data_IF_070000627785
#
_entry.id   IF_070000627785
#
_cell.length_a   1.000
_cell.length_b   1.000
_cell.length_c   1.000
_cell.angle_alpha   90.00
_cell.angle_beta   90.00
_cell.angle_gamma   90.00
#
_symmetry.space_group_name_H-M   'P 1'
#
loop_
_entity.id
_entity.type
_entity.pdbx_description
1 polymer ?
#
# COMPACT_ATOMS: atom_id res chain seq x y z
N UNK A 1 20.51 4.20 19.75
CA UNK A 1 19.79 3.14 19.69
C UNK A 1 19.71 2.78 17.80
N UNK A 2 19.97 1.90 17.69
CA UNK A 2 19.95 1.95 15.55
C UNK A 2 18.48 1.76 15.50
N UNK A 3 17.81 2.87 14.55
CA UNK A 3 16.86 3.13 14.22
C UNK A 3 16.49 1.25 13.36
N UNK A 4 15.51 0.76 13.72
CA UNK A 4 15.16 -0.45 13.09
C UNK A 4 14.56 0.09 11.95
N UNK A 5 14.91 -0.17 10.79
CA UNK A 5 13.92 0.02 9.44
C UNK A 5 12.89 -1.13 9.41
N UNK A 6 11.62 -0.46 9.02
CA UNK A 6 10.59 -1.63 8.46
C UNK A 6 11.24 -2.10 7.53
N UNK A 7 11.24 -3.40 7.70
CA UNK A 7 11.69 -3.89 5.72
C UNK A 7 10.34 -4.34 4.82
N UNK A 8 9.23 -4.89 5.80
CA UNK A 8 8.00 -5.35 4.79
C UNK A 8 6.88 -4.13 5.66
N UNK A 9 6.23 -3.70 4.44
CA UNK A 9 5.08 -2.97 4.54
C UNK A 9 3.40 -3.86 4.28
N UNK A 10 2.62 -3.98 5.08
CA UNK A 10 1.15 -4.48 4.90
C UNK A 10 0.46 -3.53 4.70
N UNK A 11 -0.11 -3.53 3.33
CA UNK A 11 -1.18 -2.47 3.09
C UNK A 11 -2.52 -2.96 3.53
N UNK A 12 -3.17 -2.68 4.25
CA UNK A 12 -4.40 -3.31 4.69
C UNK A 12 -5.74 -2.63 4.25
N UNK A 13 -6.62 -2.82 4.48
CA UNK A 13 -7.51 -2.33 3.84
C UNK A 13 -9.28 -3.17 4.11
N UNK A 14 -10.14 -2.49 4.75
CA UNK A 14 -11.49 -3.43 5.32
C UNK A 14 -12.30 -2.85 4.81
N UNK A 15 -13.18 -3.67 4.25
CA UNK A 15 -14.71 -3.43 3.86
C UNK A 15 -15.87 -3.88 4.96
N UNK A 16 -16.73 -3.24 5.51
CA UNK A 16 -17.48 -3.03 6.81
C UNK A 16 -18.91 -3.07 6.44
N UNK A 17 -19.52 -3.55 7.31
CA UNK A 17 -21.06 -3.39 7.58
C UNK A 17 -21.98 -1.78 7.80
N UNK A 18 -21.12 -1.41 7.71
CA UNK A 18 -21.03 0.29 8.48
C UNK A 18 -20.48 1.46 8.95
N UNK A 19 -20.55 2.65 9.05
CA UNK A 19 -18.82 3.42 10.26
C UNK A 19 -19.36 3.22 11.38
N UNK A 20 -18.26 2.80 12.15
CA UNK A 20 -18.53 2.77 13.57
C UNK A 20 -19.26 3.70 14.57
N UNK A 21 -19.14 5.06 13.76
CA UNK A 21 -19.72 5.80 14.31
C UNK A 21 -21.87 5.83 14.52
N UNK A 22 -21.88 5.05 13.27
CA UNK A 22 -23.18 5.12 12.39
C UNK A 22 -23.78 3.66 13.37
N UNK A 23 -22.99 3.03 13.84
CA UNK A 23 -23.26 1.09 14.24
C UNK A 23 -22.94 1.44 15.63
N UNK A 24 -22.83 2.55 16.43
CA UNK A 24 -22.44 2.47 17.78
C UNK A 24 -21.17 2.11 18.06
N UNK A 25 -20.25 1.55 17.61
CA UNK A 25 -18.78 0.75 17.46
C UNK A 25 -19.06 -0.65 17.40
N UNK A 26 -20.43 -1.24 16.93
CA UNK A 26 -20.55 -2.41 16.73
C UNK A 26 -20.58 -3.07 15.22
N UNK A 27 -19.42 -2.12 14.59
CA UNK A 27 -19.06 -2.77 13.07
C UNK A 27 -18.50 -3.70 13.00
N UNK A 28 -18.65 -4.30 12.00
CA UNK A 28 -18.40 -5.82 11.41
C UNK A 28 -17.63 -5.98 9.86
N UNK A 29 -16.73 -6.19 10.16
CA UNK A 29 -16.04 -6.85 8.89
C UNK A 29 -16.34 -7.78 8.00
N UNK A 30 -16.99 -7.16 6.42
CA UNK A 30 -17.67 -8.22 5.57
C UNK A 30 -16.18 -8.20 4.74
N UNK A 31 -15.47 -7.47 4.16
CA UNK A 31 -14.25 -7.86 3.27
C UNK A 31 -12.93 -7.74 4.20
N UNK A 32 -12.02 -7.61 4.25
CA UNK A 32 -10.50 -7.90 4.70
C UNK A 32 -9.24 -8.13 3.37
N UNK A 33 -8.39 -7.30 3.32
CA UNK A 33 -7.34 -7.53 2.61
C UNK A 33 -6.08 -6.80 2.72
N UNK A 34 -5.17 -7.83 2.56
CA UNK A 34 -3.92 -7.15 3.35
C UNK A 34 -2.93 -7.72 1.91
N UNK A 35 -1.77 -6.75 1.36
CA UNK A 35 -0.99 -6.44 0.45
C UNK A 35 0.28 -6.00 1.20
N UNK A 36 1.18 -7.51 1.14
CA UNK A 36 2.66 -7.08 0.99
C UNK A 36 3.41 -7.13 0.60
N UNK A 37 4.27 -5.89 0.77
CA UNK A 37 5.61 -6.08 -0.35
C UNK A 37 6.84 -5.34 0.74
N UNK A 38 7.92 -6.07 0.42
CA UNK A 38 9.34 -5.28 1.31
C UNK A 38 9.53 -3.41 0.55
N UNK A 39 10.10 -3.31 1.90
CA UNK A 39 10.95 -1.96 1.33
C UNK A 39 11.49 -1.84 0.07
N UNK A 40 12.44 -2.86 0.01
CA UNK A 40 13.59 -2.86 -1.53
C UNK A 40 12.35 -2.89 -2.59
N UNK A 41 11.41 -4.26 -2.92
CA UNK A 41 10.57 -3.89 -3.84
C UNK A 41 9.61 -2.65 -4.53
N UNK A 42 9.40 -2.44 -3.27
CA UNK A 42 8.74 -0.93 -3.32
C UNK A 42 9.29 0.19 -3.40
N UNK A 43 10.72 0.69 -3.28
CA UNK A 43 11.55 1.10 -3.69
C UNK A 43 12.46 1.38 -5.31
N UNK A 44 12.19 -0.16 -5.46
CA UNK A 44 12.58 -0.55 -7.16
C UNK A 44 11.54 -0.23 -7.81
N UNK A 45 10.12 0.00 -7.54
CA UNK A 45 9.18 0.32 -8.23
C UNK A 45 8.68 1.46 -8.38
N UNK A 46 8.94 2.57 -8.85
CA UNK A 46 8.66 4.20 -8.30
C UNK A 46 7.30 4.34 -9.15
N UNK A 47 6.44 4.29 -8.83
CA UNK A 47 5.15 5.00 -9.84
C UNK A 47 4.23 3.74 -10.27
N UNK A 48 4.16 2.20 -9.12
CA UNK A 48 3.50 1.33 -9.82
C UNK A 48 3.48 0.22 -8.67
N UNK A 49 3.06 -0.89 -8.92
CA UNK A 49 2.77 -2.28 -7.75
C UNK A 49 4.00 -2.95 -7.69
N UNK A 50 4.81 -3.00 -6.84
CA UNK A 50 5.82 -4.00 -7.00
C UNK A 50 5.28 -5.54 -7.54
N UNK A 51 5.90 -6.54 -8.78
CA UNK A 51 5.58 -7.76 -8.92
C UNK A 51 6.05 -8.55 -7.78
N UNK A 52 6.64 -8.53 -6.86
CA UNK A 52 6.93 -9.73 -6.31
C UNK A 52 5.78 -8.73 -4.74
N UNK A 53 4.94 -9.30 -4.84
CA UNK A 53 3.68 -8.81 -4.00
C UNK A 53 3.41 -10.21 -3.28
N UNK A 54 2.90 -10.46 -1.49
CA UNK A 54 1.79 -11.16 -0.91
C UNK A 54 0.71 -10.70 -0.56
N UNK A 55 -0.42 -11.34 -1.02
CA UNK A 55 -1.55 -11.24 -0.88
C UNK A 55 -2.78 -12.07 -0.03
N UNK A 56 -2.93 -11.50 0.79
CA UNK A 56 -4.26 -12.16 1.56
C UNK A 56 -5.87 -11.57 1.47
N UNK A 57 -6.75 -11.72 0.67
CA UNK A 57 -8.31 -11.65 0.39
C UNK A 57 -9.42 -12.39 1.19
N UNK A 58 -10.02 -11.47 1.87
CA UNK A 58 -11.08 -12.53 2.80
C UNK A 58 -12.80 -11.94 2.58
N UNK A 59 -13.70 -12.73 2.04
CA UNK A 59 -14.90 -11.93 2.23
C UNK A 59 -15.23 -12.85 4.25
N UNK A 60 -16.05 -12.11 4.71
CA UNK A 60 -16.20 -12.61 5.94
C UNK A 60 -18.04 -11.95 6.17
N UNK A 61 -18.97 -13.26 6.61
CA UNK A 61 -20.33 -13.00 6.82
C UNK A 61 -20.13 -12.36 8.24
N UNK A 62 -21.04 -11.34 8.18
CA UNK A 62 -21.34 -9.90 9.76
C UNK A 62 -21.79 -10.88 10.63
N UNK A 63 -22.91 -11.69 10.34
CA UNK A 63 -23.81 -12.13 10.73
C UNK A 63 -24.54 -11.08 11.77
N UNK A 64 -24.53 -9.84 10.56
CA UNK A 64 -25.32 -8.95 11.07
C UNK A 64 -25.73 -8.21 9.53
N UNK A 65 -27.30 -6.90 9.80
CA UNK A 65 -27.39 -6.26 8.22
C UNK A 65 -26.39 -5.47 8.25
N UNK A 66 -26.06 -5.77 6.98
CA UNK A 66 -24.94 -4.65 5.71
C UNK A 66 -25.90 -3.27 5.63
N UNK A 67 -25.20 -1.86 6.54
CA UNK A 67 -26.19 -0.97 6.07
C UNK A 67 -26.75 -0.45 4.55
N UNK A 68 -27.26 -0.42 4.28
CA UNK A 68 -27.70 0.01 2.88
C UNK A 68 -26.70 0.91 2.16
N UNK A 69 -26.22 2.17 2.64
CA UNK A 69 -24.98 2.90 2.34
C UNK A 69 -23.46 1.93 2.34
N UNK A 70 -23.49 1.35 3.03
CA UNK A 70 -22.22 -0.01 2.86
C UNK A 70 -22.48 -0.69 1.55
N UNK A 71 -23.30 -1.53 1.55
CA UNK A 71 -23.73 -2.53 0.14
C UNK A 71 -23.62 -1.23 -0.81
N UNK A 72 -24.23 -0.37 -1.01
CA UNK A 72 -24.02 0.12 -2.24
C UNK A 72 -23.00 1.04 -2.66
N UNK A 73 -22.21 0.69 -1.75
CA UNK A 73 -20.53 1.44 -2.39
C UNK A 73 -19.79 0.29 -2.20
N UNK A 74 -19.72 -0.76 -1.44
CA UNK A 74 -18.69 -2.07 -1.61
C UNK A 74 -19.62 -2.93 -2.75
N UNK A 75 -20.61 -2.94 -3.50
CA UNK A 75 -21.38 -4.16 -3.73
C UNK A 75 -21.41 -5.15 -2.86
N UNK A 76 -21.31 -5.41 -1.20
CA UNK A 76 -21.12 -6.61 -0.48
C UNK A 76 -22.71 -6.80 0.05
N UNK A 77 -23.45 -7.42 -0.04
CA UNK A 77 -25.06 -7.71 0.65
C UNK A 77 -25.06 -9.08 1.25
N UNK A 78 -26.03 -9.03 2.49
CA UNK A 78 -26.11 -9.82 2.88
C UNK A 78 -25.88 -11.24 2.33
N UNK A 79 -27.11 -11.19 1.57
CA UNK A 79 -27.02 -12.56 0.70
C UNK A 79 -26.10 -13.03 -0.17
N UNK A 80 -25.37 -11.70 -0.79
CA UNK A 80 -23.58 -12.59 -0.75
C UNK A 80 -23.06 -13.36 -0.14
N UNK A 81 -22.78 -12.96 0.87
CA UNK A 81 -21.99 -13.57 2.21
C UNK A 81 -22.56 -14.35 2.57
N UNK A 82 -24.20 -14.82 2.55
CA UNK A 82 -24.52 -15.10 3.29
C UNK A 82 -24.01 -17.53 4.12
N UNK A 83 -23.13 -17.26 2.81
CA UNK A 83 -22.55 -18.96 3.12
C UNK A 83 -21.27 -18.82 3.40
N UNK A 84 -20.84 -17.46 3.50
CA UNK A 84 -19.16 -17.37 3.68
C UNK A 84 -19.47 -17.65 5.61
N UNK A 85 -17.43 -18.03 6.12
CA UNK A 85 -17.43 -18.21 7.44
C UNK A 85 -17.39 -16.36 7.92
N UNK A 86 -17.85 -16.02 9.17
CA UNK A 86 -17.35 -15.36 10.21
C UNK A 86 -16.27 -14.96 10.11
N UNK A 87 -15.65 -13.03 10.57
CA UNK A 87 -14.54 -13.02 11.17
C UNK A 87 -13.97 -14.07 12.69
N UNK A 88 -13.25 -15.46 12.39
CA UNK A 88 -13.12 -16.36 13.56
C UNK A 88 -11.90 -16.04 13.60
N UNK A 89 -11.50 -17.35 14.90
CA UNK A 89 -10.18 -17.48 15.24
C UNK A 89 -9.02 -18.26 14.05
N UNK A 90 -9.59 -18.52 12.87
CA UNK A 90 -8.81 -19.57 11.62
C UNK A 90 -8.18 -18.21 10.89
N UNK A 91 -8.91 -17.07 10.60
CA UNK A 91 -9.11 -15.95 9.83
C UNK A 91 -7.66 -15.66 10.80
N UNK A 92 -7.82 -15.01 12.29
CA UNK A 92 -6.58 -14.65 12.97
C UNK A 92 -5.23 -15.16 12.65
N UNK A 93 -5.56 -16.52 12.53
CA UNK A 93 -3.92 -17.63 12.39
C UNK A 93 -3.44 -17.56 10.87
N UNK A 94 -4.69 -17.16 10.11
CA UNK A 94 -4.46 -16.90 8.52
C UNK A 94 -3.75 -15.86 8.67
N UNK A 95 -3.87 -14.62 9.44
CA UNK A 95 -3.36 -13.34 9.43
C UNK A 95 -1.76 -13.57 10.09
N UNK A 96 -1.76 -14.24 10.69
CA UNK A 96 -0.02 -14.85 12.12
C UNK A 96 0.69 -15.12 11.16
N UNK A 97 0.10 -16.32 10.19
CA UNK A 97 0.89 -17.21 9.43
C UNK A 97 1.39 -16.26 8.48
N UNK A 98 0.74 -15.78 7.62
CA UNK A 98 0.55 -14.61 6.70
C UNK A 98 1.70 -13.37 6.97
N UNK A 99 1.78 -12.66 8.11
CA UNK A 99 2.69 -11.97 8.70
C UNK A 99 3.99 -12.68 8.86
N UNK A 100 4.29 -13.64 9.51
CA UNK A 100 5.55 -14.26 9.85
C UNK A 100 6.63 -14.74 8.60
N UNK A 101 5.79 -14.66 7.66
CA UNK A 101 6.38 -14.92 5.62
C UNK A 101 6.90 -13.94 5.74
N UNK A 102 6.21 -12.87 6.71
CA UNK A 102 7.22 -11.63 6.07
C UNK A 102 8.65 -11.31 6.52
N UNK A 103 9.29 -10.12 6.23
CA UNK A 103 10.43 -10.11 6.56
C UNK A 103 10.54 -8.76 7.24
N UNK A 104 11.02 -9.01 8.63
CA UNK A 104 10.64 -7.93 9.86
C UNK A 104 11.78 -7.12 9.27
N UNK A 105 11.74 -5.79 10.49
CA UNK A 105 10.47 -5.75 11.10
C UNK A 105 9.10 -5.58 10.01
N UNK A 106 7.64 -5.72 10.52
CA UNK A 106 6.73 -5.82 9.52
C UNK A 106 6.06 -5.13 10.11
N UNK A 107 5.09 -3.91 9.16
CA UNK A 107 3.96 -2.98 9.56
C UNK A 107 2.93 -2.58 8.59
N UNK A 108 1.91 -2.61 9.48
CA UNK A 108 0.56 -2.56 8.65
C UNK A 108 0.37 -1.19 8.37
N UNK A 109 0.10 -0.65 7.41
CA UNK A 109 -0.57 0.63 6.67
C UNK A 109 -1.96 0.39 6.09
N UNK A 110 -2.70 1.57 6.93
CA UNK A 110 -3.96 1.81 6.36
C UNK A 110 -4.18 3.18 6.16
N UNK A 111 -5.29 3.59 5.63
CA UNK A 111 -5.46 5.38 5.26
C UNK A 111 -6.78 5.33 6.07
N UNK A 112 -6.29 6.26 7.03
CA UNK A 112 -7.04 6.76 8.32
C UNK A 112 -7.50 5.61 9.34
N UNK A 113 -6.56 4.15 9.31
CA UNK A 113 -6.27 3.17 9.82
C UNK A 113 -6.84 3.47 11.81
N UNK A 114 -6.17 4.93 11.86
CA UNK A 114 -5.87 4.29 13.77
C UNK A 114 -7.47 5.12 13.64
N UNK A 115 -8.51 5.75 13.28
CA UNK A 115 -9.78 6.17 13.07
C UNK A 115 -11.26 5.02 12.59
N UNK A 116 -10.31 4.00 11.53
CA UNK A 116 -10.98 3.01 11.39
C UNK A 116 -10.42 1.42 11.44
N UNK A 117 -9.77 0.90 10.67
CA UNK A 117 -9.22 -0.17 10.18
C UNK A 117 -8.46 -0.71 11.09
N UNK A 118 -7.49 -0.42 12.21
CA UNK A 118 -7.01 -0.78 13.18
C UNK A 118 -7.42 -0.76 14.56
N UNK A 119 -8.69 0.11 14.81
CA UNK A 119 -9.99 -0.11 15.81
C UNK A 119 -10.43 -1.43 15.50
N UNK A 120 -10.98 -1.67 14.39
CA UNK A 120 -11.97 -2.04 13.90
C UNK A 120 -11.39 -3.94 14.01
N UNK A 121 -10.23 -4.37 13.44
CA UNK A 121 -9.22 -5.25 13.31
C UNK A 121 -8.94 -5.95 14.71
N UNK A 122 -8.46 -4.99 15.42
CA UNK A 122 -8.13 -5.38 17.08
C UNK A 122 -9.54 -5.61 17.67
N UNK A 123 -10.64 -4.90 17.59
CA UNK A 123 -12.13 -5.82 18.24
C UNK A 123 -12.26 -7.02 17.91
N UNK A 124 -11.89 -7.78 16.47
CA UNK A 124 -12.66 -8.64 15.49
C UNK A 124 -11.50 -9.83 15.89
N UNK A 125 -9.90 -9.17 16.37
CA UNK A 125 -8.67 -10.34 16.60
C UNK A 125 -9.15 -10.43 17.92
N UNK A 126 -9.51 -9.96 18.58
CA UNK A 126 -9.61 -9.97 20.32
C UNK A 126 -11.01 -10.33 20.75
N UNK A 127 -11.86 -10.68 19.89
CA UNK A 127 -13.25 -11.48 19.86
C UNK A 127 -13.14 -12.62 19.33
N UNK A 128 -12.15 -13.18 19.03
CA UNK A 128 -11.80 -14.36 18.29
C UNK A 128 -10.20 -14.72 19.53
N UNK A 129 -10.51 -14.46 20.82
CA UNK A 129 -9.37 -14.49 21.78
C UNK A 129 -7.90 -15.40 20.87
N UNK A 130 -7.89 -14.00 20.20
CA UNK A 130 -6.65 -14.07 19.45
C UNK A 130 -5.61 -12.78 19.77
N UNK A 131 -4.15 -12.99 19.17
CA UNK A 131 -3.57 -11.86 19.20
C UNK A 131 -2.59 -12.07 17.99
N UNK A 132 -2.04 -10.81 17.27
CA UNK A 132 -0.92 -10.86 16.07
C UNK A 132 0.20 -10.82 16.54
N UNK A 133 1.34 -11.04 16.34
CA UNK A 133 2.45 -10.72 17.16
C UNK A 133 3.03 -9.55 17.36
N UNK A 134 3.62 -9.74 18.82
CA UNK A 134 3.97 -8.14 19.37
C UNK A 134 4.90 -7.61 19.26
N UNK A 135 5.80 -7.94 17.91
CA UNK A 135 6.61 -7.24 17.30
C UNK A 135 6.23 -6.30 15.80
N UNK A 136 4.74 -6.93 15.59
CA UNK A 136 3.91 -5.97 14.41
C UNK A 136 3.72 -4.84 14.50
N UNK A 137 4.35 -3.81 13.94
CA UNK A 137 4.20 -2.60 13.54
C UNK A 137 2.33 -2.21 12.89
N UNK A 138 2.24 -0.97 13.53
CA UNK A 138 1.12 -0.39 12.52
C UNK A 138 0.93 1.29 12.12
N UNK A 139 0.61 2.00 11.18
CA UNK A 139 0.86 3.08 10.91
C UNK A 139 0.06 3.94 9.98
N UNK A 140 -0.50 5.17 10.59
CA UNK A 140 -1.41 5.75 9.09
C UNK A 140 -1.20 6.54 8.66
N UNK A 141 -1.61 6.16 7.08
CA UNK A 141 -1.30 6.85 5.84
C UNK A 141 -1.55 8.71 5.69
N UNK A 142 -2.57 8.48 6.72
CA UNK A 142 -3.19 10.12 6.29
C UNK A 142 -2.89 10.76 6.86
N UNK A 143 -2.11 10.83 8.00
CA UNK A 143 -1.27 12.04 8.79
C UNK A 143 0.34 11.93 7.92
N UNK A 144 0.63 10.71 7.51
CA UNK A 144 2.22 10.75 6.65
C UNK A 144 2.04 11.65 5.57
N UNK A 145 0.66 11.33 4.71
CA UNK A 145 0.49 11.89 3.24
C UNK A 145 0.33 13.37 3.64
N UNK A 146 -0.63 14.14 4.68
CA UNK A 146 -0.45 15.67 4.82
C UNK A 146 0.67 16.36 5.34
N UNK A 147 1.95 15.63 6.02
CA UNK A 147 2.64 15.78 6.57
C UNK A 147 3.75 15.89 5.03
N UNK A 148 4.15 14.92 4.25
CA UNK A 148 5.07 14.93 3.16
C UNK A 148 4.76 15.90 2.20
N UNK A 149 3.32 15.59 1.48
CA UNK A 149 3.00 16.53 0.38
C UNK A 149 3.20 18.10 1.21
N UNK A 150 3.31 18.59 2.53
CA UNK A 150 3.37 19.77 2.74
C UNK A 150 5.07 20.18 2.64
N UNK A 151 6.05 19.16 2.51
CA UNK A 151 7.12 18.95 2.57
C UNK A 151 7.81 18.96 1.40
N UNK A 152 7.54 18.20 0.49
CA UNK A 152 8.05 17.80 -0.30
C UNK A 152 7.79 18.60 -1.93
N UNK A 153 8.30 19.07 -2.32
CA UNK A 153 8.50 20.10 -3.18
C UNK A 153 7.69 19.18 -4.42
N UNK A 154 6.60 19.31 -4.64
CA UNK A 154 6.09 19.00 -6.15
C UNK A 154 6.29 18.26 -7.49
N UNK A 155 7.88 19.28 -7.74
CA UNK A 155 8.55 18.74 -8.76
C UNK A 155 9.89 17.64 -8.51
N UNK A 156 9.90 17.83 -7.41
CA UNK A 156 10.53 16.35 -6.86
C UNK A 156 9.68 15.40 -6.99
N UNK A 157 8.64 15.39 -6.72
CA UNK A 157 7.94 13.76 -6.97
C UNK A 157 7.81 13.20 -8.23
N UNK A 158 7.99 12.09 -8.50
CA UNK A 158 7.97 11.28 -10.47
C UNK A 158 6.62 11.73 -10.05
N UNK A 159 6.09 12.89 -10.91
CA UNK A 159 4.73 12.79 -11.28
C UNK A 159 4.80 11.76 -12.08
N UNK A 160 3.33 11.12 -12.42
CA UNK A 160 3.58 10.07 -13.28
C UNK A 160 3.30 10.79 -14.88
N UNK A 161 3.16 12.17 -14.90
CA UNK A 161 3.41 13.17 -16.18
C UNK A 161 4.35 13.19 -16.52
N UNK A 162 5.81 12.75 -16.13
CA UNK A 162 6.85 12.80 -16.52
C UNK A 162 7.43 11.68 -17.00
N UNK A 163 6.98 10.64 -16.64
CA UNK A 163 7.16 9.06 -17.46
C UNK A 163 6.29 8.86 -18.47
N UNK A 164 5.44 9.71 -19.01
CA UNK A 164 4.35 10.07 -20.21
C UNK A 164 4.98 11.18 -20.97
N UNK A 165 5.63 12.06 -20.43
CA UNK A 165 6.80 12.56 -21.45
C UNK A 165 7.95 11.88 -21.82
N UNK A 166 8.48 11.48 -21.02
CA UNK A 166 9.49 9.87 -21.77
C UNK A 166 9.08 9.15 -22.83
N UNK A 167 7.62 8.30 -22.44
CA UNK A 167 7.28 7.35 -23.10
C UNK A 167 6.57 8.52 -24.67
N UNK A 168 6.14 9.75 -24.84
CA UNK A 168 6.30 10.17 -26.25
C UNK A 168 7.64 10.92 -26.74
N UNK A 169 8.61 11.30 -26.16
CA UNK A 169 10.00 11.29 -26.22
C UNK A 169 10.49 10.71 -27.09
N UNK A 170 10.28 9.06 -26.76
CA UNK A 170 10.49 7.16 -27.13
C UNK A 170 10.07 7.24 -28.20
N UNK A 171 8.78 7.48 -28.31
CA UNK A 171 7.60 7.26 -29.57
C UNK A 171 8.08 8.16 -30.94
N UNK A 172 8.54 9.23 -30.75
CA UNK A 172 8.82 10.56 -31.23
C UNK A 172 10.01 9.61 -32.37
N UNK A 173 10.66 8.89 -32.31
CA UNK A 173 11.73 8.18 -32.94
C UNK A 173 11.65 7.49 -33.84
N UNK A 174 10.56 6.47 -33.94
CA UNK A 174 10.25 5.09 -34.81
C UNK A 174 8.77 5.38 -35.38
N UNK A 175 8.86 5.96 -36.32
CA UNK A 175 7.79 5.98 -37.25
C UNK A 175 8.10 4.37 -37.91
N UNK A 176 7.26 3.48 -37.73
CA UNK A 176 6.89 2.60 -38.79
C UNK A 176 5.08 1.76 -37.60
N UNK A 177 4.48 1.73 -38.18
CA UNK A 177 3.12 1.34 -38.32
C UNK A 177 3.32 0.03 -38.48
N UNK A 178 3.08 -0.80 -37.06
CA UNK A 178 2.26 -1.98 -37.21
C UNK A 178 1.11 -1.93 -36.24
N UNK A 179 0.06 -2.46 -36.39
CA UNK A 179 -1.09 -2.78 -35.46
C UNK A 179 -0.79 -3.86 -34.78
N UNK A 180 -0.60 -4.10 -33.79
CA UNK A 180 -1.05 -5.52 -32.94
C UNK A 180 -2.19 -5.95 -32.50
N UNK A 181 -2.63 -6.14 -33.86
CA UNK A 181 -3.70 -7.20 -33.85
C UNK A 181 -3.06 -8.85 -33.35
N UNK A 182 -3.42 -9.52 -32.25
CA UNK A 182 -2.92 -10.57 -31.58
C UNK A 182 -3.14 -11.88 -32.29
N UNK A 183 -1.83 -12.13 -34.01
CA UNK A 183 -1.91 -12.98 -34.67
C UNK A 183 -1.24 -13.89 -33.77
N UNK A 184 -1.42 -15.32 -33.48
CA UNK A 184 -0.76 -16.03 -33.40
C UNK A 184 -0.23 -16.75 -34.46
N UNK A 185 1.12 -16.86 -34.35
CA UNK A 185 2.13 -17.56 -35.10
C UNK A 185 3.76 -17.52 -34.53
N UNK A 186 3.81 -18.84 -34.29
CA UNK A 186 5.50 -18.75 -33.27
C UNK A 186 6.49 -18.44 -33.99
N UNK A 187 7.62 -17.63 -33.40
CA UNK A 187 9.04 -17.39 -33.80
C UNK A 187 9.80 -16.81 -32.24
N UNK A 188 9.49 -16.21 -31.83
CA UNK A 188 10.40 -15.33 -30.81
C UNK A 188 10.25 -15.83 -29.00
N UNK A 189 9.52 -17.35 -28.96
CA UNK A 189 9.52 -17.58 -27.41
C UNK A 189 11.06 -18.03 -27.17
N UNK A 190 11.94 -18.38 -27.86
CA UNK A 190 13.56 -19.01 -27.46
C UNK A 190 14.16 -18.23 -26.36
N UNK A 191 14.18 -17.19 -27.24
CA UNK A 191 15.32 -15.65 -26.82
C UNK A 191 14.72 -15.23 -25.64
N UNK A 192 13.76 -15.35 -24.81
CA UNK A 192 12.91 -14.60 -23.70
C UNK A 192 12.95 -15.62 -22.71
N UNK A 193 12.92 -16.97 -23.11
CA UNK A 193 12.94 -17.85 -22.46
C UNK A 193 14.45 -18.47 -21.70
N UNK A 194 16.03 -18.33 -22.64
CA UNK A 194 16.96 -18.09 -22.12
C UNK A 194 17.37 -17.21 -21.61
N UNK A 195 16.43 -16.06 -21.38
CA UNK A 195 17.23 -15.08 -20.24
C UNK A 195 16.42 -15.06 -19.24
N UNK A 196 15.52 -15.34 -19.11
CA UNK A 196 14.72 -15.82 -17.62
C UNK A 196 14.99 -17.07 -17.24
N UNK A 197 15.57 -17.89 -18.16
CA UNK A 197 15.88 -19.22 -17.52
C UNK A 197 17.47 -19.06 -16.49
N UNK A 198 18.25 -17.98 -17.41
CA UNK A 198 19.73 -17.71 -17.07
C UNK A 198 19.36 -17.50 -15.77
N UNK A 199 18.73 -16.02 -15.52
CA UNK A 199 18.02 -15.27 -13.95
C UNK A 199 17.75 -16.19 -13.27
N UNK A 200 17.06 -16.98 -13.44
CA UNK A 200 16.20 -18.22 -12.21
C UNK A 200 17.32 -19.18 -12.16
N UNK A 201 18.04 -19.64 -12.83
CA UNK A 201 18.97 -20.65 -12.16
C UNK A 201 20.30 -20.12 -11.41
N UNK A 202 20.01 -19.31 -11.19
CA UNK A 202 21.09 -19.03 -10.12
C UNK A 202 20.55 -19.11 -8.97
N UNK A 203 21.14 -19.77 -7.70
CA UNK A 203 20.17 -19.78 -5.76
C UNK A 203 20.81 -18.44 -6.06
N UNK A 204 19.70 -17.41 -5.30
CA UNK A 204 20.32 -16.34 -4.80
C UNK A 204 21.00 -16.51 -3.43
N UNK A 205 22.06 -15.82 -3.61
CA UNK A 205 23.50 -15.90 -2.01
C UNK A 205 22.46 -15.33 -1.20
N UNK A 206 22.23 -16.06 -0.14
CA UNK A 206 21.81 -15.63 1.40
C UNK A 206 22.98 -14.58 1.86
N UNK A 207 22.05 -13.54 1.58
CA UNK A 207 22.97 -12.06 2.21
C UNK A 207 23.67 -12.24 3.37
N UNK A 208 24.97 -12.85 3.33
CA UNK A 208 26.13 -12.40 4.54
C UNK A 208 26.27 -10.70 4.70
N UNK A 209 26.03 -10.40 5.23
CA UNK A 209 26.02 -8.50 5.69
C UNK A 209 27.51 -8.76 5.31
N UNK A 210 27.80 -7.79 4.11
CA UNK A 210 28.81 -7.47 3.51
C UNK A 210 28.84 -6.00 4.23
N UNK A 211 29.78 -5.41 5.21
CA UNK A 211 29.89 -3.86 5.32
C UNK A 211 31.01 -3.55 4.35
N UNK A 212 30.61 -2.93 3.12
CA UNK A 212 31.28 -2.35 2.45
C UNK A 212 31.09 -1.09 2.52
N UNK A 213 31.92 -0.28 2.54
CA UNK A 213 31.83 1.38 2.68
C UNK A 213 31.33 2.05 1.92
N UNK A 214 30.30 3.09 1.77
CA UNK A 214 29.72 3.88 0.61
C UNK A 214 30.48 4.55 0.41
N UNK A 215 30.84 5.51 -0.68
CA UNK A 215 30.99 6.58 -1.12
C UNK A 215 30.90 7.74 -0.44
N UNK A 216 31.47 8.50 0.29
CA UNK A 216 31.40 9.68 1.20
C UNK A 216 30.97 11.15 -0.09
N UNK A 217 29.75 11.32 -0.36
CA UNK A 217 29.22 12.70 -0.79
C UNK A 217 28.21 13.01 -0.37
N UNK A 218 28.30 13.18 1.46
CA UNK A 218 27.41 14.19 2.23
C UNK A 218 28.09 15.14 3.24
N UNK A 219 28.88 16.32 2.89
CA UNK A 219 29.04 17.25 3.58
C UNK A 219 28.67 18.63 2.87
N UNK A 220 27.57 18.77 3.30
CA UNK A 220 27.43 20.68 3.56
C UNK A 220 26.20 20.93 3.10
N UNK A 221 24.63 20.62 3.38
CA UNK A 221 23.72 21.51 3.44
C UNK A 221 23.21 22.20 4.67
N UNK A 222 24.11 23.45 5.01
CA UNK A 222 24.19 24.27 5.99
C UNK A 222 22.67 24.38 5.94
N UNK A 223 22.19 24.09 7.28
CA UNK A 223 20.31 25.11 7.24
C UNK A 223 20.36 26.51 7.09
N UNK A 224 20.27 27.09 5.83
CA UNK A 224 19.48 28.29 5.57
C UNK A 224 17.97 28.27 5.35
N UNK A 225 17.30 28.98 6.05
CA UNK A 225 15.88 28.85 6.04
C UNK A 225 15.65 29.91 5.48
N UNK A 226 15.98 29.53 3.87
CA UNK A 226 15.06 30.58 2.45
C UNK A 226 13.79 29.96 2.84
N UNK A 227 12.78 31.15 2.86
CA UNK A 227 11.15 31.44 3.05
C UNK A 227 11.66 32.06 1.07
N UNK A 228 10.90 30.75 0.65
CA UNK A 228 10.86 30.39 -0.65
C UNK A 228 9.21 29.60 -0.54
N UNK A 229 8.15 29.58 -1.68
CA UNK A 229 7.76 30.77 -2.62
C UNK A 229 6.36 30.35 -2.54
N UNK A 230 5.17 30.78 -2.96
CA UNK A 230 4.05 31.26 -3.07
C UNK A 230 3.41 29.89 -4.15
N UNK A 231 4.27 29.33 -4.97
CA UNK A 231 4.27 28.20 -6.20
C UNK A 231 3.99 26.95 -5.43
N UNK A 232 5.11 26.39 -4.70
CA UNK A 232 4.41 24.82 -3.72
C UNK A 232 3.14 24.96 -3.24
N UNK A 233 2.85 26.04 -2.74
CA UNK A 233 0.82 25.94 -2.41
C UNK A 233 -0.19 26.34 -3.54
N UNK A 234 0.57 26.34 -4.65
CA UNK A 234 -0.12 26.48 -6.14
C UNK A 234 -0.81 25.17 -5.79
N UNK A 235 0.45 24.68 -6.33
CA UNK A 235 0.70 22.89 -6.56
C UNK A 235 0.09 22.06 -5.87
N UNK A 236 0.08 22.18 -4.25
CA UNK A 236 -0.81 21.72 -3.69
C UNK A 236 -2.23 21.95 -3.42
N UNK A 237 -2.75 23.02 -4.25
CA UNK A 237 -4.17 23.65 -4.43
C UNK A 237 -4.88 23.09 -5.10
N UNK A 238 -4.26 21.84 -5.74
CA UNK A 238 -4.93 21.05 -6.69
C UNK A 238 -5.41 19.71 -5.86
N UNK A 239 -5.11 19.53 -4.50
CA UNK A 239 -5.23 18.19 -3.85
C UNK A 239 -6.37 18.74 -2.73
N UNK A 240 -7.78 18.50 -3.11
CA UNK A 240 -9.12 18.98 -3.13
C UNK A 240 -9.20 18.78 -1.54
N UNK A 241 -8.65 17.13 -1.39
CA UNK A 241 -8.95 16.24 -0.34
C UNK A 241 -7.88 15.30 -0.21
N UNK A 242 -7.49 14.72 1.36
CA UNK A 242 -6.70 13.53 1.62
C UNK A 242 -7.26 12.24 1.57
N UNK A 243 -8.81 11.83 1.13
CA UNK A 243 -9.43 10.86 0.37
C UNK A 243 -8.53 9.74 -0.38
N UNK A 244 -8.06 8.91 -0.02
CA UNK A 244 -7.63 7.99 -0.93
C UNK A 244 -7.54 8.31 -2.45
N UNK A 245 -8.77 7.97 -3.15
CA UNK A 245 -8.72 8.06 -4.43
C UNK A 245 -9.02 9.68 -4.76
N UNK A 246 -9.06 10.53 -4.33
CA UNK A 246 -8.02 11.93 -4.99
C UNK A 246 -6.77 12.22 -4.68
N UNK A 247 -6.00 11.50 -3.89
CA UNK A 247 -4.62 11.52 -3.98
C UNK A 247 -3.97 10.62 -5.05
N UNK A 248 -4.73 9.72 -5.25
CA UNK A 248 -4.27 8.52 -5.95
C UNK A 248 -4.90 9.54 -7.63
N UNK A 249 -5.92 10.17 -8.03
CA UNK A 249 -5.45 11.19 -8.90
C UNK A 249 -4.70 12.51 -9.50
N UNK A 250 -4.69 12.84 -7.95
CA UNK A 250 -3.44 13.85 -8.17
C UNK A 250 -2.30 13.15 -8.27
N UNK A 251 -1.71 12.08 -7.79
CA UNK A 251 -0.45 11.23 -8.28
C UNK A 251 -0.15 10.96 -9.69
N UNK A 252 -1.84 10.15 -10.39
CA UNK A 252 -1.62 9.54 -11.10
C UNK A 252 -2.15 10.11 -12.70
N UNK A 253 -2.89 11.61 -12.31
CA UNK A 253 -3.87 11.81 -13.69
C UNK A 253 -4.72 11.24 -13.81
N UNK A 254 -5.26 10.01 -13.03
CA UNK A 254 -6.10 9.19 -13.40
C UNK A 254 -7.43 9.17 -12.04
N UNK A 255 -8.73 8.52 -12.42
CA UNK A 255 -9.21 7.79 -11.36
C UNK A 255 -8.92 6.14 -11.09
N UNK A 256 -9.06 6.18 -9.84
CA UNK A 256 -8.56 4.99 -9.32
C UNK A 256 -9.37 3.50 -10.02
N UNK A 257 -9.75 2.53 -10.05
CA UNK A 257 -10.88 1.91 -10.55
C UNK A 257 -11.04 0.46 -9.89
N UNK A 258 -12.25 0.10 -9.59
CA UNK A 258 -13.10 -0.31 -8.94
C UNK A 258 -12.59 -0.14 -7.56
N UNK A 259 -12.81 0.55 -6.93
CA UNK A 259 -12.74 1.51 -5.55
C UNK A 259 -13.80 0.81 -4.50
N UNK A 260 -13.63 0.84 -3.42
CA UNK A 260 -14.38 -0.21 -2.09
C UNK A 260 -14.32 -1.40 -2.47
N UNK A 261 -13.29 -1.79 -2.39
CA UNK A 261 -12.81 -3.16 -2.98
C UNK A 261 -11.80 -3.46 -1.63
N UNK A 262 -11.43 -3.78 -0.95
CA UNK A 262 -10.98 -3.95 -0.04
C UNK A 262 -9.47 -4.42 -0.57
N UNK A 263 -9.09 -5.34 -1.43
CA UNK A 263 -7.99 -5.58 -2.37
C UNK A 263 -7.25 -3.81 -2.77
N UNK A 264 -8.70 -3.63 -3.73
CA UNK A 264 -7.79 -2.81 -5.00
C UNK A 264 -7.60 -1.14 -3.90
N UNK A 265 -8.27 -0.91 -2.90
CA UNK A 265 -7.94 0.08 -1.99
C UNK A 265 -6.58 -0.17 -1.58
N UNK A 266 -6.28 -1.50 -0.98
CA UNK A 266 -5.15 -1.52 -0.80
C UNK A 266 -3.63 -1.47 -1.49
N UNK A 267 -4.03 -2.23 -2.56
CA UNK A 267 -3.18 -1.89 -4.17
C UNK A 267 -3.03 -0.24 -4.20
N UNK A 268 -4.42 0.37 -4.21
CA UNK A 268 -4.29 2.07 -4.70
C UNK A 268 -3.39 2.49 -3.19
N UNK A 269 -3.53 2.46 -2.33
CA UNK A 269 -2.69 2.89 -1.17
C UNK A 269 -1.16 2.61 -1.26
N UNK A 270 -0.90 1.56 -1.42
CA UNK A 270 0.83 1.23 -2.32
C UNK A 270 1.33 1.83 -3.05
N UNK A 271 0.42 1.60 -4.61
CA UNK A 271 0.82 2.50 -5.32
C UNK A 271 1.13 4.04 -5.45
N UNK A 272 0.33 5.10 -4.67
CA UNK A 272 0.52 6.26 -3.97
C UNK A 272 2.10 5.92 -3.19
N UNK A 273 2.15 4.60 -2.00
CA UNK A 273 3.03 4.88 -1.58
C UNK A 273 4.58 4.74 -2.08
N UNK A 274 4.71 4.01 -3.52
CA UNK A 274 5.42 3.34 -4.42
C UNK A 274 6.32 4.92 -4.93
N UNK A 275 5.20 6.15 -5.31
CA UNK A 275 5.49 7.20 -5.47
C UNK A 275 6.28 8.05 -4.33
N UNK A 276 5.96 8.11 -3.05
CA UNK A 276 6.80 8.85 -2.44
C UNK A 276 7.98 7.72 -1.98
N UNK A 277 8.19 6.87 -2.00
CA UNK A 277 9.22 5.45 -1.85
C UNK A 277 9.70 5.82 -0.43
N UNK A 278 10.79 6.46 -0.81
CA UNK A 278 11.40 6.63 0.57
C UNK A 278 11.50 7.21 1.63
N UNK A 279 10.76 8.55 1.00
CA UNK A 279 10.22 9.30 1.59
C UNK A 279 9.25 9.27 3.11
N UNK A 280 8.38 8.10 2.54
CA UNK A 280 7.42 7.69 3.54
C UNK A 280 8.26 6.23 4.52
N UNK A 281 8.74 5.95 3.74
CA UNK A 281 9.39 4.89 4.32
C UNK A 281 10.09 5.42 5.99
N UNK A 282 10.64 6.09 5.44
CA UNK A 282 11.44 7.04 6.54
C UNK A 282 10.38 7.85 7.83
N UNK A 283 9.69 8.11 7.08
CA UNK A 283 8.43 8.60 8.41
C UNK A 283 7.89 7.51 8.95
N UNK A 284 7.24 6.49 8.24
CA UNK A 284 7.43 5.32 9.19
C UNK A 284 8.05 4.38 9.90
N UNK A 285 9.78 4.22 10.00
CA UNK A 285 10.26 4.36 10.73
C UNK A 285 10.49 5.34 12.39
N UNK A 286 10.15 6.14 12.03
CA UNK A 286 9.85 7.23 13.09
C UNK A 286 8.32 7.28 14.05
N UNK A 287 7.01 6.75 13.03
CA UNK A 287 5.94 7.04 13.77
C UNK A 287 5.20 5.59 13.99
N UNK A 288 6.06 4.83 13.30
CA UNK A 288 4.82 3.34 13.53
C UNK A 288 4.76 2.73 15.50
N UNK A 289 3.81 2.62 15.27
CA UNK A 289 3.46 2.15 16.65
C UNK A 289 3.18 0.55 16.96
N UNK A 290 3.20 -0.40 17.89
CA UNK A 290 2.70 -1.64 17.95
C UNK A 290 1.54 -1.95 17.85
N UNK A 291 1.17 -3.19 16.89
CA UNK A 291 -0.42 -2.78 16.75
C UNK A 291 -0.94 -3.00 17.86
N UNK A 292 -0.68 -4.11 18.77
CA UNK A 292 -1.21 -4.65 19.92
C UNK A 292 -1.62 -3.58 21.02
N UNK A 293 -1.01 -2.14 20.82
CA UNK A 293 -1.17 -0.87 21.45
C UNK A 293 -2.37 -0.03 20.97
N UNK A 294 -3.38 0.06 19.82
CA UNK A 294 -4.49 -0.35 19.15
C UNK A 294 -5.44 0.10 20.31
N UNK A 295 -5.97 1.10 20.80
CA UNK A 295 -7.74 1.35 21.31
C UNK A 295 -8.42 -0.03 20.39
N UNK A 296 -9.07 -0.52 21.12
CA UNK A 296 -10.16 -1.20 19.81
C UNK A 296 -11.39 -0.49 20.09
N UNK A 297 -12.46 -0.82 19.44
CA UNK A 297 -13.87 -0.29 19.09
C UNK A 297 -13.78 -0.39 20.45
N UNK A 298 -15.06 1.16 21.39
CA UNK A 298 -15.63 0.59 22.79
C UNK A 298 -17.33 0.63 22.68
#
# INVERSE_FOLDING_TARGET
>A
MASRSINTFVFLDLETTGLPSEEHNKTKITELALVAASRENINATPCGIPRVTHKLTLCCNPFRMINPTATNVTGLSNEMLEKEKTFDADVCDMINVFLSRQIPPVCLVAHNGIKFDFPILQSAIMNADKILPDDTLCVDSLPAFKELFSQIPLDMLPTYTQKLKMKSVLKGKNNDIQKDTCNENGSTLAEDRSFMQQINERTPEQNKQINAPLPEVLNTIKAKRQLFSDDANESLAQLNSFKLKDIYKFLFGRNAINCHRAENDALTLLACISILGEYFMKWCDTHAVPFNNVKKLR
#
